data_IF_161317026757
#
_entry.id   IF_161317026757
#
_cell.length_a   1.000
_cell.length_b   1.000
_cell.length_c   1.000
_cell.angle_alpha   90.00
_cell.angle_beta   90.00
_cell.angle_gamma   90.00
#
_symmetry.space_group_name_H-M   'P 1'
#
loop_
_entity.id
_entity.type
_entity.pdbx_description
1 polymer ?
#
# COMPACT_ATOMS: atom_id res chain seq x y z
N UNK A 1 -15.29 -0.82 14.75
CA UNK A 1 -13.92 0.00 13.86
C UNK A 1 -14.46 0.86 12.84
N UNK A 2 -13.80 2.32 12.34
CA UNK A 2 -15.07 2.64 10.94
C UNK A 2 -13.89 2.55 9.39
N UNK A 3 -14.25 3.15 9.06
CA UNK A 3 -13.25 3.31 7.54
C UNK A 3 -13.90 4.57 6.83
N UNK A 4 -12.93 5.27 5.41
CA UNK A 4 -13.34 6.08 5.04
C UNK A 4 -13.13 5.83 3.55
N UNK A 5 -13.54 5.79 2.81
CA UNK A 5 -12.98 5.38 1.11
C UNK A 5 -13.36 6.67 0.29
N UNK A 6 -11.67 7.36 -0.24
CA UNK A 6 -12.43 8.36 -1.14
C UNK A 6 -12.12 7.79 -2.59
N UNK A 7 -12.99 8.25 -3.46
CA UNK A 7 -13.31 7.84 -4.77
C UNK A 7 -12.11 8.86 -5.52
N UNK A 8 -11.03 8.93 -6.04
CA UNK A 8 -10.54 9.73 -6.85
C UNK A 8 -8.71 10.46 -6.65
N UNK A 9 -8.16 10.78 -7.41
CA UNK A 9 -6.97 11.31 -7.07
C UNK A 9 -5.98 11.42 -5.77
N UNK A 10 -5.20 11.08 -5.61
CA UNK A 10 -4.75 10.76 -4.46
C UNK A 10 -3.70 11.96 -4.11
N UNK A 11 -3.41 12.82 -4.83
CA UNK A 11 -2.58 14.04 -4.03
C UNK A 11 -3.79 15.08 -3.97
N UNK A 12 -4.43 14.45 -4.61
CA UNK A 12 -5.97 15.67 -4.46
C UNK A 12 -6.61 15.90 -3.01
N UNK A 13 -6.95 14.04 -2.79
CA UNK A 13 -7.74 14.03 -1.37
C UNK A 13 -7.14 14.21 -0.35
N UNK A 14 -5.95 14.04 -0.36
CA UNK A 14 -4.90 14.10 0.72
C UNK A 14 -4.60 15.66 0.95
N UNK A 15 -4.63 16.82 0.43
CA UNK A 15 -5.19 18.13 0.79
C UNK A 15 -6.30 18.50 1.16
N UNK A 16 -6.82 17.07 1.30
CA UNK A 16 -8.10 17.82 2.00
C UNK A 16 -8.45 17.34 3.25
N UNK A 17 -7.74 16.19 3.64
CA UNK A 17 -7.32 15.50 4.78
C UNK A 17 -6.87 16.48 5.86
N UNK A 18 -7.55 16.64 7.14
CA UNK A 18 -6.75 17.88 8.00
C UNK A 18 -5.75 17.35 8.38
N UNK A 19 -4.97 18.36 8.71
CA UNK A 19 -3.38 17.82 9.77
C UNK A 19 -3.67 17.19 10.83
N UNK A 20 -2.47 16.39 10.74
CA UNK A 20 -2.54 15.48 12.12
C UNK A 20 -3.73 14.28 12.70
N UNK A 21 -4.14 14.17 11.30
CA UNK A 21 -4.92 12.98 11.19
C UNK A 21 -5.20 11.90 11.70
N UNK A 22 -3.64 11.23 10.86
CA UNK A 22 -3.54 10.20 10.29
C UNK A 22 -2.41 9.63 11.40
N UNK A 23 -2.18 8.43 11.86
CA UNK A 23 -1.09 7.62 12.94
C UNK A 23 -0.70 7.21 11.90
N UNK A 24 -0.57 6.38 10.73
CA UNK A 24 0.45 5.61 10.07
C UNK A 24 -0.16 5.80 8.43
N UNK A 25 0.60 5.33 8.06
CA UNK A 25 0.57 5.69 5.85
C UNK A 25 1.38 4.51 5.43
N UNK A 26 0.28 3.87 5.47
CA UNK A 26 1.06 2.33 4.38
C UNK A 26 0.09 2.23 3.16
N UNK A 27 1.00 1.83 1.92
CA UNK A 27 0.65 1.77 0.94
C UNK A 27 1.52 1.78 0.14
N UNK A 28 0.92 1.30 -1.54
CA UNK A 28 1.56 0.38 -2.43
C UNK A 28 1.50 1.19 -3.63
N UNK A 29 2.54 2.24 -4.20
CA UNK A 29 2.19 3.42 -5.70
C UNK A 29 2.43 2.51 -6.58
N UNK A 30 1.71 2.95 -7.24
CA UNK A 30 2.11 2.36 -8.93
C UNK A 30 3.79 2.97 -9.13
N UNK A 31 4.55 1.42 -9.18
CA UNK A 31 6.15 1.78 -9.42
C UNK A 31 6.52 1.96 -10.74
N UNK A 32 5.65 2.56 -11.52
CA UNK A 32 6.33 3.26 -12.51
C UNK A 32 7.43 2.74 -13.58
N UNK A 33 7.72 1.20 -13.41
CA UNK A 33 9.11 0.82 -13.37
C UNK A 33 9.16 0.13 -15.14
N UNK A 34 7.96 0.87 -15.97
CA UNK A 34 7.85 -0.05 -17.09
C UNK A 34 8.42 0.76 -18.81
N UNK A 35 9.34 1.75 -18.38
CA UNK A 35 9.68 2.69 -19.41
C UNK A 35 11.11 3.05 -19.75
N UNK A 36 11.97 2.26 -20.48
CA UNK A 36 13.43 2.63 -20.54
C UNK A 36 13.37 3.14 -22.55
N UNK A 37 12.51 3.49 -22.77
CA UNK A 37 12.41 4.43 -24.17
C UNK A 37 11.07 5.12 -24.45
N UNK A 38 10.94 5.49 -24.79
CA UNK A 38 9.89 6.87 -25.67
C UNK A 38 8.87 5.62 -26.07
N UNK A 39 9.35 4.64 -26.62
CA UNK A 39 8.37 3.87 -27.72
C UNK A 39 7.63 3.11 -25.93
N UNK A 40 8.41 2.37 -25.43
CA UNK A 40 7.85 1.65 -24.25
C UNK A 40 6.86 2.41 -23.67
N UNK A 41 7.23 3.84 -22.85
CA UNK A 41 6.51 4.93 -22.31
C UNK A 41 5.11 4.79 -23.02
N UNK A 42 5.44 4.91 -24.74
CA UNK A 42 3.46 4.92 -24.94
C UNK A 42 2.81 3.63 -25.68
N UNK A 43 3.73 2.77 -25.26
CA UNK A 43 2.86 1.31 -26.17
C UNK A 43 2.84 -0.03 -25.61
N UNK A 44 2.73 0.15 -24.26
CA UNK A 44 2.80 -0.67 -23.13
C UNK A 44 1.43 0.07 -22.14
N UNK A 45 0.25 -0.06 -22.04
CA UNK A 45 -0.52 -0.57 -21.22
C UNK A 45 -0.72 -1.23 -20.34
N UNK A 46 -1.06 -1.03 -18.50
CA UNK A 46 -0.39 -2.05 -17.69
C UNK A 46 -1.18 -3.73 -18.34
N UNK A 47 -2.32 -3.55 -18.82
CA UNK A 47 -2.87 -4.65 -18.99
C UNK A 47 -1.19 -5.84 -20.00
N UNK A 48 -0.95 -4.98 -20.79
CA UNK A 48 0.44 -5.82 -21.35
C UNK A 48 1.14 -6.68 -20.41
N UNK A 49 1.65 -6.13 -19.48
CA UNK A 49 2.39 -6.32 -18.78
C UNK A 49 2.18 -7.20 -17.25
N UNK A 50 1.05 -7.61 -16.61
CA UNK A 50 0.49 -8.34 -15.53
C UNK A 50 -0.22 -9.30 -16.64
N UNK A 51 -0.50 -9.52 -17.71
CA UNK A 51 -1.42 -11.25 -18.08
C UNK A 51 -0.59 -11.76 -19.10
N UNK A 52 -0.46 -12.95 -18.69
CA UNK A 52 0.40 -13.85 -19.87
C UNK A 52 -1.15 -14.73 -20.33
N UNK A 53 -1.47 -14.71 -21.34
CA UNK A 53 -2.19 -15.34 -22.17
C UNK A 53 -3.13 -16.10 -21.67
N UNK A 54 -4.55 -15.87 -20.85
CA UNK A 54 -5.96 -16.71 -20.97
C UNK A 54 -6.55 -16.31 -19.99
N UNK A 55 -6.62 -14.54 -19.70
CA UNK A 55 -7.85 -14.25 -18.73
C UNK A 55 -7.49 -13.30 -19.15
N UNK A 56 -8.53 -13.09 -20.22
CA UNK A 56 -8.65 -11.78 -21.66
C UNK A 56 -9.81 -10.87 -20.82
N UNK A 57 -11.01 -11.29 -19.94
CA UNK A 57 -11.87 -10.19 -19.43
C UNK A 57 -11.57 -9.86 -18.30
N UNK A 58 -11.84 -9.02 -18.09
CA UNK A 58 -12.34 -8.14 -17.01
C UNK A 58 -11.45 -7.17 -16.51
N UNK A 59 -10.66 -6.40 -17.00
CA UNK A 59 -9.32 -5.84 -16.30
C UNK A 59 -9.38 -4.45 -16.88
N UNK A 60 -9.95 -3.28 -16.41
CA UNK A 60 -9.68 -1.43 -16.52
C UNK A 60 -7.91 -1.61 -17.17
N UNK A 61 -7.67 -0.41 -17.87
CA UNK A 61 -6.43 0.25 -17.84
C UNK A 61 -6.22 1.35 -16.89
N UNK A 62 -4.88 1.02 -15.87
CA UNK A 62 -4.65 2.59 -15.10
C UNK A 62 -3.79 3.12 -15.75
N UNK A 63 -3.73 4.46 -16.23
CA UNK A 63 -2.94 6.12 -16.47
C UNK A 63 -1.89 5.95 -15.38
N UNK A 64 -0.91 6.09 -15.90
CA UNK A 64 0.40 6.45 -15.15
C UNK A 64 2.00 5.71 -15.33
N UNK A 65 1.47 4.60 -15.28
CA UNK A 65 3.05 3.46 -15.30
C UNK A 65 4.18 3.93 -16.06
N UNK A 66 4.46 4.91 -16.50
CA UNK A 66 5.39 5.27 -17.81
C UNK A 66 6.18 6.66 -17.08
N UNK A 67 6.63 6.94 -15.77
CA UNK A 67 7.01 8.14 -15.30
C UNK A 67 8.71 7.36 -15.39
N UNK A 68 9.47 8.37 -15.90
CA UNK A 68 11.49 8.23 -15.46
C UNK A 68 10.84 8.47 -14.31
N UNK A 69 12.58 8.55 -13.67
CA UNK A 69 12.96 8.26 -12.18
C UNK A 69 12.56 9.56 -11.74
N UNK A 70 13.08 10.68 -12.10
CA UNK A 70 13.04 12.05 -11.99
C UNK A 70 10.99 12.31 -11.19
N UNK A 71 10.38 12.10 -12.61
CA UNK A 71 9.10 12.63 -12.69
C UNK A 71 8.22 11.72 -11.54
N UNK A 72 9.07 10.59 -11.22
CA UNK A 72 8.65 9.31 -10.19
C UNK A 72 8.90 10.62 -8.86
N UNK A 73 9.98 10.37 -8.53
CA UNK A 73 10.73 10.86 -7.61
C UNK A 73 9.63 12.37 -6.74
N UNK A 74 9.70 13.32 -7.88
CA UNK A 74 8.47 14.02 -7.87
C UNK A 74 7.27 13.96 -7.52
N UNK A 75 6.29 13.15 -8.40
CA UNK A 75 5.14 12.97 -7.89
C UNK A 75 5.35 12.71 -6.15
N UNK A 76 5.98 11.64 -6.20
CA UNK A 76 6.10 10.74 -5.02
C UNK A 76 6.52 11.43 -3.60
N UNK A 77 7.36 12.76 -3.85
CA UNK A 77 7.60 13.58 -3.27
C UNK A 77 6.35 14.16 -2.29
N UNK A 78 5.82 14.98 -3.52
CA UNK A 78 4.65 15.59 -3.25
C UNK A 78 3.14 14.92 -2.55
N UNK A 79 3.26 13.41 -2.73
CA UNK A 79 2.52 12.79 -2.20
C UNK A 79 2.99 12.57 -0.75
N UNK A 80 3.88 12.42 -0.52
CA UNK A 80 4.80 12.05 0.78
C UNK A 80 4.59 13.19 1.86
N UNK A 81 4.32 14.16 1.33
CA UNK A 81 4.43 15.44 1.85
C UNK A 81 3.46 16.23 2.25
N UNK A 82 2.18 15.34 1.34
CA UNK A 82 0.69 15.59 2.10
C UNK A 82 0.10 14.74 2.79
N UNK A 83 1.33 13.47 2.89
CA UNK A 83 0.53 12.21 4.08
C UNK A 83 1.52 12.88 5.46
N UNK A 84 2.89 13.98 5.06
CA UNK A 84 3.19 13.92 6.38
C UNK A 84 2.46 15.31 7.41
N UNK A 85 2.05 15.94 6.21
CA UNK A 85 1.14 16.74 6.98
C UNK A 85 0.31 16.22 7.61
N UNK A 86 -0.63 15.12 6.58
CA UNK A 86 -1.95 14.60 7.57
C UNK A 86 -1.04 13.83 8.37
N UNK A 87 0.02 13.18 9.06
CA UNK A 87 0.52 12.72 9.58
C UNK A 87 0.75 13.24 11.13
N UNK A 88 0.10 12.39 11.98
CA UNK A 88 0.28 12.67 13.70
C UNK A 88 2.25 12.78 13.81
N UNK A 89 2.20 13.16 14.61
CA UNK A 89 3.79 12.96 15.62
C UNK A 89 4.20 11.49 15.77
N UNK A 90 5.27 10.99 15.81
CA UNK A 90 5.76 9.90 15.85
C UNK A 90 4.86 8.40 14.67
N UNK A 91 4.17 9.12 13.55
CA UNK A 91 3.11 8.11 12.76
C UNK A 91 4.77 7.62 11.85
N UNK A 92 4.25 6.32 11.55
CA UNK A 92 5.43 5.40 10.22
C UNK A 92 4.49 5.47 9.55
N UNK A 93 5.65 5.91 8.35
CA UNK A 93 5.60 5.79 6.75
C UNK A 93 5.98 4.41 6.33
N UNK A 94 5.56 3.78 5.20
CA UNK A 94 5.74 2.59 4.77
C UNK A 94 5.00 2.38 3.75
N UNK A 95 6.32 2.23 2.69
CA UNK A 95 5.84 2.63 0.96
C UNK A 95 6.21 1.21 0.34
N UNK A 96 5.61 0.42 -0.19
CA UNK A 96 6.25 -0.74 -0.98
C UNK A 96 6.86 -0.18 -2.14
N UNK A 97 7.65 -0.80 -2.56
CA UNK A 97 8.48 -0.77 -3.62
C UNK A 97 9.06 -2.06 -4.38
N UNK A 98 9.71 -2.07 -5.55
CA UNK A 98 10.28 -3.04 -6.61
C UNK A 98 11.87 -2.63 -6.15
N UNK A 99 12.65 -3.01 -6.37
CA UNK A 99 14.23 -3.05 -6.15
C UNK A 99 14.43 -2.07 -7.19
N UNK A 100 14.00 -1.46 -8.49
CA UNK A 100 14.27 -0.03 -9.16
C UNK A 100 14.03 0.87 -8.64
N UNK A 101 12.71 1.10 -7.82
CA UNK A 101 12.68 2.54 -7.57
C UNK A 101 12.85 2.74 -6.10
N UNK A 102 13.18 1.53 -5.65
CA UNK A 102 14.02 1.71 -3.83
C UNK A 102 14.46 2.71 -3.80
N UNK A 103 15.93 3.03 -4.67
CA UNK A 103 16.52 4.52 -3.95
C UNK A 103 15.75 5.47 -4.44
N UNK A 104 14.52 5.61 -5.02
CA UNK A 104 13.75 6.79 -5.32
C UNK A 104 12.87 7.02 -4.41
N UNK A 105 12.15 5.63 -4.36
CA UNK A 105 11.21 5.69 -2.72
C UNK A 105 12.10 6.59 -1.79
N UNK A 106 12.94 6.08 -1.08
CA UNK A 106 13.68 6.37 -0.12
C UNK A 106 14.27 7.93 -0.36
N UNK A 107 14.58 8.42 -1.85
CA UNK A 107 15.18 9.70 -1.46
C UNK A 107 13.32 10.94 -1.78
N UNK A 108 12.59 9.90 -2.00
CA UNK A 108 11.29 10.70 -2.29
C UNK A 108 10.78 10.71 -1.03
N UNK A 109 10.91 9.77 -0.13
CA UNK A 109 10.73 10.01 1.40
C UNK A 109 10.50 11.18 2.17
N UNK A 110 12.44 11.23 1.88
CA UNK A 110 13.33 11.87 2.89
C UNK A 110 12.79 13.58 2.80
N UNK A 111 12.99 13.67 1.20
CA UNK A 111 12.30 15.05 0.54
C UNK A 111 11.21 15.37 0.75
N UNK A 112 10.26 14.54 1.47
CA UNK A 112 8.72 14.88 1.91
C UNK A 112 8.76 15.22 3.43
N UNK A 113 10.02 14.94 4.09
CA UNK A 113 10.38 15.37 5.70
C UNK A 113 10.09 13.93 6.47
N UNK A 114 9.96 13.24 6.02
CA UNK A 114 10.28 11.84 7.03
C UNK A 114 11.39 11.14 7.08
N UNK A 115 11.59 11.20 8.12
CA UNK A 115 13.33 10.65 8.82
C UNK A 115 13.15 8.96 8.06
N UNK A 116 14.34 8.60 6.69
CA UNK A 116 14.32 7.27 6.57
C UNK A 116 15.03 6.62 8.03
N UNK A 117 14.17 5.39 8.10
CA UNK A 117 14.69 4.47 8.98
C UNK A 117 15.05 2.58 8.81
N UNK A 118 14.37 2.80 7.34
CA UNK A 118 15.21 1.62 6.91
C UNK A 118 14.26 1.09 5.58
N UNK A 119 14.67 -0.18 5.19
CA UNK A 119 14.29 -0.93 4.06
C UNK A 119 13.85 -2.19 4.39
N UNK A 120 12.40 -3.12 4.68
CA UNK A 120 11.91 -4.27 5.34
C UNK A 120 11.71 -5.56 3.63
N UNK A 121 12.60 -6.37 3.42
CA UNK A 121 12.35 -6.92 2.40
C UNK A 121 11.19 -7.82 2.43
N UNK A 122 9.87 -7.97 1.36
CA UNK A 122 9.29 -8.71 1.64
C UNK A 122 9.78 -10.18 0.29
N UNK A 123 10.12 -11.15 0.87
CA UNK A 123 10.39 -12.29 0.00
C UNK A 123 9.38 -13.18 -0.65
N UNK A 124 9.44 -13.40 -1.60
CA UNK A 124 8.03 -14.48 -2.52
C UNK A 124 8.79 -15.73 -2.89
N UNK A 125 8.01 -16.53 -2.07
CA UNK A 125 8.64 -17.79 -2.45
C UNK A 125 8.58 -18.54 -4.11
N UNK A 126 7.73 -18.25 -4.14
CA UNK A 126 7.06 -18.71 -5.73
C UNK A 126 7.61 -17.42 -6.77
N UNK A 127 9.04 -17.44 -7.01
CA UNK A 127 9.69 -16.58 -8.58
C UNK A 127 10.04 -17.14 -9.10
N UNK A 128 10.55 -16.85 -10.63
CA UNK A 128 11.19 -17.80 -11.58
C UNK A 128 12.37 -17.87 -11.46
N UNK A 129 13.13 -18.04 -11.38
CA UNK A 129 14.84 -18.09 -11.76
C UNK A 129 15.01 -17.31 -12.88
N UNK A 130 15.80 -16.62 -13.13
CA UNK A 130 16.57 -15.38 -14.06
C UNK A 130 17.97 -16.62 -15.07
N UNK A 131 18.00 -16.80 -16.07
CA UNK A 131 18.60 -17.25 -17.00
C UNK A 131 19.93 -16.09 -16.61
N UNK A 132 21.27 -16.52 -16.24
CA UNK A 132 22.92 -15.64 -16.03
C UNK A 132 22.26 -14.98 -15.40
N UNK A 133 21.72 -14.58 -14.34
CA UNK A 133 21.72 -14.23 -13.17
C UNK A 133 21.23 -14.54 -11.98
N UNK A 134 21.16 -13.74 -10.88
CA UNK A 134 20.69 -14.03 -9.74
C UNK A 134 18.84 -14.03 -9.61
N UNK A 135 18.08 -14.20 -9.00
CA UNK A 135 16.62 -14.87 -8.89
C UNK A 135 16.37 -13.33 -8.39
N UNK A 136 15.09 -12.84 -8.92
CA UNK A 136 14.44 -11.62 -8.04
C UNK A 136 12.91 -12.05 -7.90
N UNK A 137 13.25 -11.96 -6.21
CA UNK A 137 12.04 -12.77 -5.79
C UNK A 137 11.67 -11.94 -4.93
N UNK A 138 12.40 -10.65 -4.54
CA UNK A 138 11.95 -9.60 -3.34
C UNK A 138 11.31 -8.45 -4.00
N UNK A 139 10.46 -8.11 -3.16
CA UNK A 139 9.97 -6.28 -3.02
C UNK A 139 10.09 -6.02 -1.79
N UNK A 140 10.15 -4.56 -1.73
CA UNK A 140 10.45 -4.06 -0.58
C UNK A 140 9.52 -3.10 0.05
N UNK A 141 9.92 -2.53 1.39
CA UNK A 141 8.94 -1.65 1.86
C UNK A 141 9.88 -0.54 2.34
N UNK A 142 9.87 0.65 1.71
CA UNK A 142 11.18 1.70 2.61
C UNK A 142 10.45 2.28 3.52
N UNK A 143 11.00 2.50 5.20
CA UNK A 143 10.09 3.04 5.70
C UNK A 143 10.30 4.07 6.68
N UNK A 144 9.71 4.77 7.09
CA UNK A 144 10.35 6.16 8.04
C UNK A 144 9.25 6.70 8.82
N UNK A 145 9.81 7.66 9.86
CA UNK A 145 9.19 7.92 11.12
C UNK A 145 8.70 9.51 10.76
N UNK A 146 7.71 10.43 11.21
CA UNK A 146 7.36 11.91 11.51
C UNK A 146 8.33 12.28 13.36
N UNK A 147 8.95 12.62 13.19
CA UNK A 147 9.76 13.07 14.20
C UNK A 147 10.65 11.58 14.61
N UNK A 148 10.14 11.09 15.42
CA UNK A 148 10.85 9.86 16.82
C UNK A 148 10.18 8.70 16.18
N UNK A 149 10.74 7.49 16.67
CA UNK A 149 9.40 6.21 17.01
C UNK A 149 9.08 6.95 17.97
N UNK A 150 7.81 5.93 18.52
CA UNK A 150 7.14 6.06 19.72
C UNK A 150 7.58 4.77 20.72
N UNK A 151 8.65 5.10 21.31
CA UNK A 151 9.77 4.07 22.10
C UNK A 151 8.70 3.88 23.57
N UNK A 152 7.34 4.64 23.58
CA UNK A 152 6.42 3.87 24.94
C UNK A 152 6.14 2.51 24.68
N UNK A 153 6.07 2.09 23.08
CA UNK A 153 4.91 0.83 22.78
C UNK A 153 6.05 -0.38 22.40
N UNK A 154 5.15 -1.32 23.22
CA UNK A 154 6.08 -2.85 23.06
C UNK A 154 5.85 -3.42 21.60
N UNK A 155 6.48 -2.71 20.84
CA UNK A 155 6.11 -3.61 19.50
C UNK A 155 7.48 -3.69 18.74
N UNK A 156 7.91 -4.67 18.33
CA UNK A 156 8.33 -5.69 17.73
C UNK A 156 7.99 -6.10 16.37
N UNK A 157 8.19 -5.49 14.97
CA UNK A 157 7.89 -6.22 13.92
C UNK A 157 9.09 -7.10 13.18
N UNK A 158 9.24 -8.12 12.25
CA UNK A 158 10.06 -8.70 11.70
C UNK A 158 10.62 -7.96 10.69
N UNK A 159 11.79 -7.54 10.23
CA UNK A 159 12.85 -6.77 9.57
C UNK A 159 12.78 -7.21 8.51
N UNK A 160 12.15 -8.60 8.36
CA UNK A 160 11.87 -9.12 6.64
C UNK A 160 10.35 -10.24 6.70
N UNK A 161 9.57 -10.11 5.72
CA UNK A 161 8.77 -11.07 5.51
C UNK A 161 8.67 -11.61 4.23
N UNK A 162 8.34 -13.15 4.40
CA UNK A 162 8.19 -14.00 3.16
C UNK A 162 7.27 -14.88 3.21
N UNK A 163 6.30 -14.28 1.98
CA UNK A 163 4.83 -14.61 2.07
C UNK A 163 4.69 -14.83 0.42
N UNK A 164 3.76 -15.56 -0.43
CA UNK A 164 3.17 -15.45 -1.69
C UNK A 164 1.86 -14.45 -1.78
N UNK A 165 1.85 -14.29 -2.85
CA UNK A 165 0.32 -13.41 -3.23
C UNK A 165 -0.41 -14.72 -3.51
N UNK A 166 -2.06 -14.21 -2.92
CA UNK A 166 -3.45 -15.41 -2.86
C UNK A 166 -2.89 -15.60 -3.80
N UNK A 167 -3.30 -17.12 -4.15
CA UNK A 167 -3.47 -18.10 -5.54
C UNK A 167 -4.87 -18.32 -5.49
N UNK A 168 -5.84 -18.39 -4.79
CA UNK A 168 -7.71 -18.39 -4.84
C UNK A 168 -8.03 -17.33 -4.72
N UNK A 169 -9.25 -16.95 -5.15
CA UNK A 169 -9.80 -16.17 -4.42
C UNK A 169 -9.45 -14.34 -5.61
N UNK A 170 -8.78 -14.41 -6.44
CA UNK A 170 -7.94 -13.06 -6.86
C UNK A 170 -9.06 -12.14 -7.16
N UNK A 171 -9.24 -10.90 -6.90
CA UNK A 171 -9.55 -10.10 -7.65
C UNK A 171 -9.04 -8.84 -7.87
N UNK A 172 -8.07 -9.03 -7.59
CA UNK A 172 -6.67 -7.67 -8.15
C UNK A 172 -4.99 -8.53 -8.42
N UNK A 173 -4.41 -8.31 -9.11
CA UNK A 173 -3.39 -8.71 -10.04
C UNK A 173 -2.35 -8.54 -8.81
N UNK A 174 -2.03 -7.72 -8.15
CA UNK A 174 -1.51 -6.99 -6.98
C UNK A 174 -1.49 -7.16 -5.70
N UNK A 175 -2.57 -7.79 -5.23
CA UNK A 175 -3.14 -7.88 -3.77
C UNK A 175 -1.91 -8.37 -2.77
N UNK A 176 -1.76 -8.11 -1.90
CA UNK A 176 -0.70 -7.85 -0.65
C UNK A 176 -1.33 -9.11 0.44
N UNK A 177 -0.66 -10.25 0.59
CA UNK A 177 -1.17 -11.10 1.75
C UNK A 177 -1.72 -10.46 3.03
N UNK A 178 -2.85 -11.00 3.58
CA UNK A 178 -3.42 -9.88 4.61
C UNK A 178 -2.87 -10.36 6.11
N UNK A 179 -1.81 -11.52 6.23
CA UNK A 179 -1.47 -11.91 7.25
C UNK A 179 -0.10 -11.04 7.42
N UNK A 180 0.61 -10.27 6.40
CA UNK A 180 1.66 -9.72 6.64
C UNK A 180 1.03 -8.24 6.63
N UNK A 181 -0.17 -7.78 5.96
CA UNK A 181 -0.46 -6.41 6.12
C UNK A 181 -1.35 -6.40 7.67
N UNK A 182 -1.46 -7.48 8.42
CA UNK A 182 -2.00 -7.19 9.73
C UNK A 182 -0.80 -7.33 10.47
N UNK A 183 0.49 -7.99 10.35
CA UNK A 183 1.37 -7.40 11.35
C UNK A 183 2.08 -5.73 10.78
N UNK A 184 1.94 -5.37 9.69
CA UNK A 184 2.51 -4.43 9.14
C UNK A 184 1.63 -3.36 9.69
N UNK A 185 0.02 -3.04 9.71
CA UNK A 185 -0.53 -1.72 10.32
C UNK A 185 -0.45 -1.94 11.89
N UNK A 186 0.29 -3.25 12.48
CA UNK A 186 0.25 -2.63 14.08
C UNK A 186 1.73 -1.44 14.05
N UNK A 187 2.24 -1.02 13.47
CA UNK A 187 2.77 0.40 13.39
C UNK A 187 1.78 2.18 13.77
N UNK A 188 0.75 1.12 13.14
CA UNK A 188 -0.41 2.20 14.20
C UNK A 188 -0.72 1.49 15.20
N UNK A 189 -0.86 2.71 16.40
CA UNK A 189 -1.55 2.76 17.63
C UNK A 189 -2.67 1.99 17.76
N UNK A 190 -3.29 1.08 18.16
CA UNK A 190 -4.62 0.60 18.21
C UNK A 190 -5.28 2.00 18.88
N UNK A 191 -6.59 1.76 18.13
CA UNK A 191 -7.57 2.59 17.49
C UNK A 191 -7.21 3.96 16.49
N UNK A 192 -6.42 3.83 16.35
CA UNK A 192 -5.19 4.88 15.25
C UNK A 192 -5.56 5.06 14.06
N UNK A 193 -5.92 5.47 13.20
CA UNK A 193 -5.94 5.56 11.83
C UNK A 193 -4.67 5.61 11.11
N UNK A 194 -5.14 4.68 10.06
CA UNK A 194 -4.56 3.87 8.88
C UNK A 194 -4.85 4.63 7.30
N UNK A 195 -3.76 5.37 6.60
CA UNK A 195 -3.67 6.40 5.26
C UNK A 195 -3.25 5.42 4.27
N UNK A 196 -3.71 4.80 3.14
CA UNK A 196 -3.53 4.81 2.15
C UNK A 196 -3.79 4.59 0.99
N UNK A 197 -3.28 5.81 0.12
CA UNK A 197 -3.38 6.61 -1.26
C UNK A 197 -3.44 5.89 -2.31
N UNK A 198 -2.97 4.41 -2.11
CA UNK A 198 -3.30 3.33 -3.24
C UNK A 198 -4.23 2.71 -2.72
N UNK A 199 -5.24 2.78 -2.36
CA UNK A 199 -5.92 1.26 -1.62
C UNK A 199 -5.99 -0.20 -2.26
N UNK A 200 -6.15 0.11 -3.60
CA UNK A 200 -5.99 -0.75 -5.36
C UNK A 200 -7.52 -1.94 -4.22
N UNK A 201 -7.13 -3.22 -3.83
CA UNK A 201 -8.69 -3.85 -3.42
C UNK A 201 -8.69 -3.74 -2.34
N UNK A 202 -8.21 -2.79 -1.28
CA UNK A 202 -8.62 -2.79 0.13
C UNK A 202 -7.95 -3.52 1.83
N UNK A 203 -6.81 -3.72 0.80
CA UNK A 203 -6.16 -5.01 1.65
C UNK A 203 -5.25 -4.13 2.54
N UNK A 204 -4.91 -3.41 2.87
CA UNK A 204 -4.40 -2.80 4.16
C UNK A 204 -5.76 -2.10 4.78
N UNK A 205 -6.74 -2.06 4.43
CA UNK A 205 -8.03 -1.37 5.53
C UNK A 205 -8.74 -2.62 6.04
N UNK A 206 -8.88 -4.04 5.35
CA UNK A 206 -9.17 -5.27 6.15
C UNK A 206 -8.19 -5.44 6.78
N UNK A 207 -7.00 -5.21 6.78
CA UNK A 207 -5.87 -5.47 7.79
C UNK A 207 -6.27 -4.60 8.95
N UNK A 208 -6.21 -3.39 8.69
CA UNK A 208 -6.45 -2.22 9.79
C UNK A 208 -8.01 -2.37 10.43
N UNK A 209 -9.02 -3.15 10.07
CA UNK A 209 -10.35 -3.35 10.88
C UNK A 209 -10.20 -4.15 11.48
N UNK A 210 -9.47 -5.26 11.43
CA UNK A 210 -9.42 -6.46 11.79
C UNK A 210 -8.81 -6.87 13.21
N UNK A 211 -7.52 -5.74 12.65
CA UNK A 211 -6.34 -5.49 13.88
C UNK A 211 -6.59 -3.57 14.43
N UNK A 212 -8.14 -3.84 14.66
CA UNK A 212 -8.78 -2.78 15.84
C UNK A 212 -8.25 -1.15 15.40
N UNK A 213 -7.87 -0.76 14.41
CA UNK A 213 -7.83 0.53 13.59
C UNK A 213 -8.99 1.07 12.90
N UNK A 214 -8.72 2.60 12.69
CA UNK A 214 -9.73 3.41 11.70
C UNK A 214 -8.56 2.83 10.27
N UNK A 215 -9.24 2.95 9.44
CA UNK A 215 -8.90 3.20 7.68
C UNK A 215 -9.26 4.39 7.01
N UNK A 216 -8.50 5.44 6.51
CA UNK A 216 -8.88 6.24 5.17
C UNK A 216 -8.13 5.54 4.05
N UNK A 217 -8.89 5.33 2.94
CA UNK A 217 -8.16 5.08 1.58
C UNK A 217 -8.36 5.86 0.72
N UNK A 218 -7.78 6.16 -0.54
CA UNK A 218 -7.97 6.38 -1.81
C UNK A 218 -7.69 5.54 -2.70
N UNK A 219 -9.10 5.85 -3.84
CA UNK A 219 -9.00 4.89 -5.01
C UNK A 219 -9.10 5.27 -6.18
N UNK A 220 -8.55 5.33 -7.49
CA UNK A 220 -8.90 6.02 -8.34
C UNK A 220 -9.96 5.28 -9.46
N UNK A 221 -9.52 3.80 -9.47
CA UNK A 221 -10.60 3.54 -10.62
C UNK A 221 -11.67 3.09 -9.97
N UNK A 222 -12.83 3.27 -9.92
CA UNK A 222 -14.19 3.64 -9.87
C UNK A 222 -14.62 1.48 -9.78
N UNK A 223 -14.12 0.76 -10.08
CA UNK A 223 -13.96 -0.72 -10.34
C UNK A 223 -13.23 -1.36 -8.89
N UNK A 224 -11.98 -0.46 -9.13
CA UNK A 224 -11.51 -1.23 -7.46
C UNK A 224 -11.73 -0.65 -6.21
N UNK A 225 -12.33 0.55 -6.67
CA UNK A 225 -12.57 1.38 -4.81
C UNK A 225 -14.47 0.54 -4.73
N UNK A 226 -15.27 0.30 -5.59
CA UNK A 226 -16.43 -1.01 -5.44
C UNK A 226 -15.69 -2.29 -4.95
N UNK A 227 -14.64 -2.79 -5.20
CA UNK A 227 -14.59 -3.84 -4.49
C UNK A 227 -13.82 -4.01 -2.86
N UNK A 228 -13.19 -2.54 -3.07
CA UNK A 228 -12.47 -2.20 -1.37
C UNK A 228 -13.72 -2.17 -0.86
N UNK A 229 -14.33 -1.21 -1.16
CA UNK A 229 -16.09 -0.57 -0.39
C UNK A 229 -16.76 -2.05 -0.32
N UNK A 230 -16.68 -3.38 -1.03
CA UNK A 230 -17.28 -4.45 -0.55
C UNK A 230 -16.42 -5.33 0.76
N UNK A 231 -15.01 -5.12 -0.09
CA UNK A 231 -14.07 -5.62 1.41
C UNK A 231 -14.49 -5.50 2.77
N UNK A 232 -14.08 -4.04 2.76
CA UNK A 232 -14.35 -2.74 4.12
C UNK A 232 -15.61 -3.21 5.03
N UNK A 233 -16.43 -3.18 4.36
CA UNK A 233 -17.84 -3.29 5.00
C UNK A 233 -18.65 -4.51 5.24
N UNK A 234 -17.64 -5.69 4.71
CA UNK A 234 -18.07 -7.10 4.57
C UNK A 234 -17.16 -7.39 6.37
N UNK A 235 -15.83 -6.72 6.75
CA UNK A 235 -15.39 -6.57 8.15
C UNK A 235 -16.46 -5.86 9.29
N UNK A 236 -17.05 -4.69 8.90
CA UNK A 236 -17.47 -3.60 9.77
C UNK A 236 -18.77 -4.69 10.19
N UNK A 237 -19.56 -5.51 9.59
CA UNK A 237 -20.59 -6.74 9.40
C UNK A 237 -20.35 -8.17 10.16
N UNK A 238 -19.17 -8.09 10.82
CA UNK A 238 -18.95 -9.30 11.39
C UNK A 238 -18.89 -9.13 12.70
N UNK A 239 -18.49 -7.79 13.26
CA UNK A 239 -18.65 -7.51 14.79
C UNK A 239 -20.17 -7.85 15.49
N UNK A 240 -21.20 -7.65 14.32
CA UNK A 240 -22.91 -7.60 14.43
C UNK A 240 -23.15 -8.73 15.25
N UNK A 241 -22.56 -10.19 14.13
CA UNK A 241 -23.21 -11.42 14.84
C UNK A 241 -22.62 -12.26 15.61
N UNK A 242 -21.87 -11.35 16.49
CA UNK A 242 -21.47 -12.22 18.47
C UNK A 242 -23.04 -12.41 19.05
N UNK A 243 -23.63 -13.00 18.24
CA UNK A 243 -24.69 -13.47 19.01
C UNK A 243 -24.69 -13.83 20.36
N UNK A 244 -25.57 -13.28 21.27
CA UNK A 244 -25.62 -13.55 22.86
C UNK A 244 -25.68 -14.95 22.78
N UNK A 245 -24.15 -15.24 23.83
CA UNK A 245 -24.51 -16.46 24.51
C UNK A 245 -25.52 -17.14 25.18
N UNK A 246 -26.92 -18.17 24.73
CA UNK A 246 -27.44 -18.77 25.52
C UNK A 246 -27.97 -17.98 27.22
N UNK A 247 -28.07 -16.80 27.84
CA UNK A 247 -28.55 -17.07 29.15
C UNK A 247 -28.82 -18.30 29.49
N UNK A 248 -28.27 -18.97 30.38
CA UNK A 248 -28.71 -20.15 31.58
C UNK A 248 -27.21 -20.93 31.93
#
# INVERSE_FOLDING_TARGET
MSYTLHRGDALTVLKSLPDESVHAVITDPPYNSGGRTSSERTGRTARAKYVTSNSAHDLADFPGENRDQRSYRSWLTELLTEAYRASTEHAVAMVFTDWRQEPTTSDALQMAGWTWSGTIPWIKPSSRPRKGGPKQDSEFIVWGVKGSLDNTRDLYLPGHYIASQPRKGRVHITQKPVEVMQQLVQVCPEGGTVLDPFTGSGSTGVAALREGRRFVGVELSAHYADVAEERLRAELTKDDFGLAGPEA
#
